data_IF_452203994532
#
_entry.id   IF_452203994532
#
_cell.length_a   1.000
_cell.length_b   1.000
_cell.length_c   1.000
_cell.angle_alpha   90.00
_cell.angle_beta   90.00
_cell.angle_gamma   90.00
#
_symmetry.space_group_name_H-M   'P 1'
#
loop_
_entity.id
_entity.type
_entity.pdbx_description
1 polymer ?
#
# COMPACT_ATOMS: atom_id res chain seq x y z
N UNK A 1 -8.35 26.84 31.81
CA UNK A 1 -8.93 25.79 31.74
C UNK A 1 -9.98 25.74 31.08
N UNK A 2 -10.49 24.76 29.69
CA UNK A 2 -11.75 25.05 29.35
C UNK A 2 -12.48 23.77 30.03
N UNK A 3 -13.46 24.09 30.89
CA UNK A 3 -14.57 22.85 31.63
C UNK A 3 -15.09 21.89 30.76
N UNK A 4 -14.40 20.98 30.78
CA UNK A 4 -14.34 19.85 30.21
C UNK A 4 -14.68 18.65 31.12
N UNK A 5 -15.96 17.80 31.14
CA UNK A 5 -16.39 16.80 32.39
C UNK A 5 -15.97 15.78 31.80
N UNK A 6 -15.28 14.37 32.03
CA UNK A 6 -15.08 13.05 31.86
C UNK A 6 -16.49 11.86 31.96
N UNK A 7 -16.97 11.09 31.42
CA UNK A 7 -18.25 10.49 31.94
C UNK A 7 -16.83 9.28 32.22
N UNK A 8 -17.67 8.99 33.58
CA UNK A 8 -17.15 7.80 34.06
C UNK A 8 -18.05 6.59 33.58
N UNK A 9 -18.91 7.26 32.83
CA UNK A 9 -20.35 6.20 32.19
C UNK A 9 -19.50 5.67 30.90
N UNK A 10 -19.27 4.15 30.80
CA UNK A 10 -19.08 3.70 29.54
C UNK A 10 -19.78 4.14 28.02
N UNK A 11 -21.34 3.91 28.87
CA UNK A 11 -21.99 4.06 27.61
C UNK A 11 -21.79 4.74 26.40
N UNK A 12 -21.06 5.72 26.29
CA UNK A 12 -20.81 6.39 25.17
C UNK A 12 -19.18 6.56 24.72
N UNK A 13 -18.40 6.03 25.88
CA UNK A 13 -16.67 5.46 25.42
C UNK A 13 -16.17 6.78 26.89
N UNK A 14 -15.25 6.11 26.95
CA UNK A 14 -14.75 6.39 28.22
C UNK A 14 -12.95 7.00 27.75
N UNK A 15 -12.90 7.80 26.39
CA UNK A 15 -11.84 8.71 26.05
C UNK A 15 -11.17 9.52 27.24
N UNK A 16 -10.13 9.68 27.42
CA UNK A 16 -9.84 10.46 28.30
C UNK A 16 -8.46 10.81 27.59
N UNK A 17 -7.59 11.92 27.73
CA UNK A 17 -5.98 12.21 27.80
C UNK A 17 -5.28 11.26 28.57
N UNK A 18 -4.50 10.53 28.20
CA UNK A 18 -3.40 9.48 28.88
C UNK A 18 -2.56 10.30 29.81
N UNK A 19 -3.02 9.45 30.72
CA UNK A 19 -2.08 10.03 31.96
C UNK A 19 -0.81 9.35 32.01
N UNK A 20 -0.03 9.72 33.16
CA UNK A 20 1.31 10.01 33.39
C UNK A 20 1.69 8.31 33.64
N UNK A 21 0.66 7.62 33.86
CA UNK A 21 1.05 6.07 34.32
C UNK A 21 0.55 5.35 33.31
N UNK A 22 -0.36 5.49 32.41
CA UNK A 22 -0.41 4.58 31.10
C UNK A 22 0.59 4.84 30.17
N UNK A 23 1.18 6.86 29.84
CA UNK A 23 1.81 6.94 28.98
C UNK A 23 3.09 6.11 29.61
N UNK A 24 3.76 5.62 30.35
CA UNK A 24 5.10 4.68 30.71
C UNK A 24 4.51 3.30 30.18
N UNK A 25 3.31 2.63 30.54
CA UNK A 25 3.53 1.35 30.24
C UNK A 25 2.70 1.13 28.44
N UNK A 26 2.75 2.16 27.52
CA UNK A 26 2.65 2.42 26.37
C UNK A 26 3.91 2.62 25.35
N UNK A 27 4.27 4.03 25.72
CA UNK A 27 5.47 4.74 25.23
C UNK A 27 6.76 5.25 26.05
N UNK A 28 8.20 5.07 25.00
CA UNK A 28 9.13 5.76 26.06
C UNK A 28 9.62 6.80 25.23
N UNK A 29 10.03 7.47 26.28
CA UNK A 29 10.75 8.89 26.09
C UNK A 29 12.63 8.93 26.21
N UNK A 30 13.18 9.03 25.53
CA UNK A 30 14.64 8.64 24.92
C UNK A 30 14.73 10.41 24.82
N UNK A 31 15.88 10.53 24.98
CA UNK A 31 17.23 11.91 25.13
C UNK A 31 18.42 11.69 23.68
N UNK A 32 18.64 10.20 23.23
CA UNK A 32 18.80 9.66 22.42
C UNK A 32 17.98 9.08 20.95
N UNK A 33 18.41 9.61 20.03
CA UNK A 33 17.16 8.64 18.71
C UNK A 33 18.06 7.92 18.71
N UNK A 34 19.16 7.68 18.32
CA UNK A 34 19.89 6.28 18.17
C UNK A 34 19.83 4.74 19.10
N UNK A 35 19.23 5.50 20.23
CA UNK A 35 19.18 4.39 21.19
C UNK A 35 17.67 3.73 20.89
N UNK A 36 16.54 4.34 20.05
CA UNK A 36 15.25 3.93 20.08
C UNK A 36 15.13 3.35 18.69
N UNK A 37 14.90 2.03 18.38
CA UNK A 37 13.94 1.22 17.44
C UNK A 37 12.53 1.81 17.47
N UNK A 38 11.78 2.17 18.62
CA UNK A 38 10.62 2.76 17.98
C UNK A 38 10.10 3.29 17.06
N UNK A 39 8.47 3.69 16.89
CA UNK A 39 8.30 4.49 15.90
C UNK A 39 8.41 5.82 16.48
N UNK A 40 9.04 6.79 15.69
CA UNK A 40 8.88 8.48 16.89
C UNK A 40 7.50 9.32 16.17
N UNK A 41 6.90 9.27 17.74
CA UNK A 41 5.40 9.98 17.35
C UNK A 41 5.62 12.25 17.73
N UNK A 42 6.54 12.39 18.64
CA UNK A 42 7.06 13.66 18.58
C UNK A 42 7.88 13.62 19.62
N UNK A 43 7.79 15.03 20.35
CA UNK A 43 8.80 15.42 21.32
C UNK A 43 7.65 15.74 22.59
N UNK A 44 8.76 15.81 23.93
CA UNK A 44 7.50 15.97 24.98
C UNK A 44 8.66 16.40 25.88
N UNK A 45 8.62 17.58 26.25
CA UNK A 45 9.75 18.09 27.88
C UNK A 45 11.04 17.91 26.83
N UNK A 46 11.21 18.09 26.08
CA UNK A 46 12.78 18.13 24.98
C UNK A 46 13.47 16.53 25.00
N UNK A 47 12.54 15.67 25.45
CA UNK A 47 12.39 14.40 24.77
C UNK A 47 12.09 13.71 24.26
N UNK A 48 12.25 13.00 23.23
CA UNK A 48 11.75 12.49 22.15
C UNK A 48 11.23 11.36 22.55
N UNK A 49 9.48 11.12 22.22
CA UNK A 49 8.60 10.02 22.34
C UNK A 49 8.48 9.08 21.22
N UNK A 50 8.57 7.95 21.39
CA UNK A 50 8.48 7.01 20.74
C UNK A 50 7.26 5.49 21.03
N UNK A 51 6.66 5.05 20.16
CA UNK A 51 6.49 3.71 20.28
C UNK A 51 7.15 2.64 20.44
N UNK A 52 7.82 1.77 21.30
CA UNK A 52 8.23 0.90 20.96
C UNK A 52 8.25 -0.14 20.55
N UNK A 53 9.38 -1.17 19.81
CA UNK A 53 8.90 -1.99 19.03
C UNK A 53 8.20 -3.02 19.74
N UNK A 54 8.59 -3.22 21.09
CA UNK A 54 8.15 -4.25 21.93
C UNK A 54 6.32 -3.99 22.69
N UNK A 55 6.15 -2.92 21.96
CA UNK A 55 4.58 -2.60 22.45
C UNK A 55 3.46 -3.53 22.01
N UNK A 56 2.39 -3.82 22.86
CA UNK A 56 1.40 -5.14 22.38
C UNK A 56 0.45 -4.40 21.61
N UNK A 57 0.37 -3.41 21.31
CA UNK A 57 -0.86 -1.98 20.57
C UNK A 57 -0.25 -2.58 19.06
N UNK A 58 -1.33 -1.75 18.40
CA UNK A 58 -1.24 -1.81 16.93
C UNK A 58 0.12 -0.80 16.60
N UNK A 59 1.20 -0.83 15.48
CA UNK A 59 1.80 0.12 15.44
C UNK A 59 1.31 0.99 13.74
N UNK A 60 0.33 0.54 13.60
CA UNK A 60 -0.45 1.50 12.68
C UNK A 60 -0.39 2.90 13.05
N UNK A 61 -0.14 4.17 12.17
CA UNK A 61 -0.06 5.33 12.25
C UNK A 61 -1.14 6.41 11.70
N UNK A 62 -2.04 6.52 12.10
CA UNK A 62 -2.70 7.82 11.09
C UNK A 62 -2.13 8.92 11.16
N UNK A 63 -1.76 9.73 10.23
CA UNK A 63 -1.49 11.16 10.70
C UNK A 63 -2.73 12.22 9.92
N UNK A 64 -2.92 12.72 10.41
CA UNK A 64 -4.11 14.08 10.28
C UNK A 64 -3.54 15.38 9.92
N UNK A 65 -4.09 16.45 9.08
CA UNK A 65 -3.32 17.53 9.26
C UNK A 65 -3.64 18.34 7.90
N UNK A 66 -4.03 19.53 8.09
CA UNK A 66 -4.63 20.58 6.69
C UNK A 66 -3.51 19.73 5.52
N UNK A 67 -3.81 20.87 4.12
CA UNK A 67 -2.60 20.89 3.50
C UNK A 67 -1.64 22.15 4.35
N UNK A 68 -0.21 21.55 3.46
CA UNK A 68 0.43 22.62 4.27
C UNK A 68 1.22 22.52 5.30
N UNK A 69 0.81 21.38 6.26
CA UNK A 69 0.84 21.15 7.53
C UNK A 69 2.20 20.39 8.05
N UNK A 70 3.48 20.87 6.88
CA UNK A 70 4.31 19.48 6.59
C UNK A 70 4.24 18.01 7.09
N UNK A 71 2.73 17.76 6.88
CA UNK A 71 2.42 15.89 7.26
C UNK A 71 4.07 15.42 6.44
N UNK A 72 4.50 15.26 5.34
CA UNK A 72 5.60 15.00 4.26
C UNK A 72 6.53 15.12 5.33
N UNK A 73 7.22 16.29 5.56
CA UNK A 73 8.48 16.88 6.27
C UNK A 73 8.40 16.45 7.67
N UNK A 74 7.41 16.18 8.86
CA UNK A 74 7.37 15.92 9.94
C UNK A 74 7.35 15.02 10.02
N UNK A 75 6.41 13.66 9.79
CA UNK A 75 6.57 12.64 9.37
C UNK A 75 7.14 11.64 8.57
N UNK A 76 6.86 11.45 7.21
CA UNK A 76 6.86 10.43 6.46
C UNK A 76 8.23 10.15 6.12
N UNK A 77 8.90 11.99 5.92
CA UNK A 77 10.74 11.71 5.61
C UNK A 77 11.29 11.01 6.91
N UNK A 78 10.91 10.93 8.31
CA UNK A 78 11.55 10.66 9.33
C UNK A 78 11.32 9.09 9.63
N UNK A 79 10.31 8.99 9.14
CA UNK A 79 9.57 7.63 9.16
C UNK A 79 10.51 6.85 8.27
N UNK A 80 11.28 7.44 7.09
CA UNK A 80 12.08 6.99 5.75
C UNK A 80 13.67 6.49 6.71
N UNK A 81 13.65 7.91 7.13
CA UNK A 81 14.98 7.44 8.29
C UNK A 81 15.34 6.67 9.48
N UNK A 82 13.86 6.30 9.99
CA UNK A 82 13.56 5.18 11.00
C UNK A 82 13.95 4.00 10.25
N UNK A 83 13.43 3.78 9.22
CA UNK A 83 12.87 2.47 8.43
C UNK A 83 14.57 1.97 7.78
N UNK A 84 15.16 2.86 7.42
CA UNK A 84 16.71 2.92 7.00
C UNK A 84 17.13 2.60 8.35
N UNK A 85 17.28 3.43 9.45
CA UNK A 85 18.25 2.83 10.88
C UNK A 85 17.87 1.67 11.28
N UNK A 86 16.60 0.72 11.25
CA UNK A 86 16.00 -0.62 11.29
C UNK A 86 16.68 -1.93 10.23
N UNK A 87 17.11 -0.87 8.84
CA UNK A 87 17.26 -2.27 7.86
C UNK A 87 15.88 -2.87 7.16
N UNK A 88 14.81 -2.23 7.85
CA UNK A 88 13.45 -2.39 6.91
C UNK A 88 13.11 -2.08 5.59
N UNK A 89 12.06 -3.07 4.97
CA UNK A 89 11.91 -2.54 3.52
C UNK A 89 11.21 -1.44 3.74
N UNK A 90 10.85 -0.34 2.55
CA UNK A 90 10.00 0.80 2.51
C UNK A 90 8.98 0.75 1.15
N UNK A 91 7.66 0.65 1.50
CA UNK A 91 6.75 0.83 0.01
C UNK A 91 6.25 2.16 0.34
N UNK A 92 6.79 3.10 -0.65
CA UNK A 92 5.78 4.52 -0.18
C UNK A 92 5.14 4.88 -1.63
N UNK A 93 3.83 5.51 -1.41
CA UNK A 93 2.90 6.00 -2.11
C UNK A 93 3.55 7.74 -2.16
N UNK A 94 3.89 8.10 -2.98
CA UNK A 94 4.60 9.37 -3.08
C UNK A 94 4.01 9.99 -4.08
N UNK A 95 2.48 10.70 -4.71
CA UNK A 95 1.86 11.30 -5.60
C UNK A 95 2.57 12.52 -6.01
N UNK A 96 3.03 12.96 -5.60
CA UNK A 96 3.85 14.67 -5.82
C UNK A 96 5.68 14.35 -6.17
N UNK A 97 6.30 12.85 -6.26
CA UNK A 97 7.29 12.49 -6.37
C UNK A 97 8.63 13.46 -5.31
N UNK A 98 7.80 13.89 -4.36
CA UNK A 98 9.05 14.42 -3.69
C UNK A 98 9.59 13.67 -2.76
N UNK A 99 9.26 12.53 -2.39
CA UNK A 99 9.63 11.73 -1.49
C UNK A 99 11.19 11.14 -1.99
N UNK A 100 10.16 10.27 -3.33
CA UNK A 100 11.66 9.88 -4.35
C UNK A 100 12.85 10.70 -4.56
N UNK A 101 12.48 12.46 -5.20
CA UNK A 101 13.27 13.35 -5.61
C UNK A 101 14.45 13.52 -4.02
N UNK A 102 13.70 13.45 -2.89
CA UNK A 102 14.63 13.55 -1.52
C UNK A 102 15.70 12.52 -1.21
N UNK A 103 15.10 11.00 -1.45
CA UNK A 103 15.41 10.05 -0.64
C UNK A 103 16.13 8.95 -1.69
N UNK A 104 15.65 8.89 -2.92
CA UNK A 104 16.38 7.61 -4.02
C UNK A 104 17.75 7.74 -3.37
N UNK A 105 18.53 8.15 -3.82
CA UNK A 105 19.97 8.79 -3.60
C UNK A 105 20.52 8.22 -2.13
N UNK A 106 19.64 8.77 -1.24
CA UNK A 106 19.99 8.32 -0.18
C UNK A 106 20.11 6.72 0.30
N UNK A 107 19.01 6.54 0.08
CA UNK A 107 18.43 5.44 -0.05
C UNK A 107 19.45 4.43 -0.84
N UNK A 108 20.12 4.37 -1.62
CA UNK A 108 20.96 3.83 -2.88
C UNK A 108 22.58 3.85 -1.57
N UNK A 109 23.21 4.51 -1.35
CA UNK A 109 24.17 4.76 -0.67
C UNK A 109 23.53 4.24 0.88
N UNK A 110 22.79 4.15 0.99
CA UNK A 110 22.92 2.89 2.30
C UNK A 110 22.30 1.29 2.01
N UNK A 111 22.88 1.17 0.33
CA UNK A 111 22.33 -0.52 -0.02
C UNK A 111 20.79 -0.48 -0.32
N UNK A 112 20.15 0.02 -0.63
CA UNK A 112 18.95 -0.01 -1.49
C UNK A 112 18.72 -0.44 -2.48
N UNK A 113 18.09 -1.47 -3.00
CA UNK A 113 17.40 -1.04 -4.43
C UNK A 113 16.40 -0.39 -4.31
N UNK A 114 16.38 0.75 -4.90
CA UNK A 114 15.48 1.76 -4.97
C UNK A 114 14.77 1.35 -7.01
N UNK A 115 13.59 1.16 -6.43
CA UNK A 115 12.68 0.91 -7.74
C UNK A 115 11.15 2.16 -7.53
N UNK A 116 10.96 2.66 -9.00
CA UNK A 116 9.93 3.67 -9.02
C UNK A 116 9.10 3.04 -9.75
N UNK A 117 7.45 3.18 -9.44
CA UNK A 117 6.53 2.78 -10.42
C UNK A 117 5.63 3.75 -10.31
N UNK A 118 6.22 4.33 -11.70
CA UNK A 118 5.60 5.62 -12.44
C UNK A 118 4.33 5.81 -13.39
N UNK A 119 2.97 5.66 -12.78
CA UNK A 119 1.67 5.86 -13.93
C UNK A 119 1.47 6.95 -14.79
N UNK A 120 2.14 8.10 -14.33
CA UNK A 120 1.82 9.26 -15.04
C UNK A 120 2.73 9.91 -16.10
N UNK A 121 4.15 8.94 -15.89
CA UNK A 121 5.34 9.21 -16.76
C UNK A 121 6.11 7.76 -16.70
N UNK A 122 5.44 7.01 -17.69
CA UNK A 122 5.46 5.18 -17.40
C UNK A 122 6.98 4.98 -18.29
N UNK A 123 7.93 6.66 -19.21
CA UNK A 123 9.18 6.46 -19.29
C UNK A 123 10.49 6.63 -18.06
N UNK A 124 9.58 7.04 -17.02
CA UNK A 124 10.49 7.46 -15.60
C UNK A 124 10.05 6.31 -14.78
N UNK A 125 9.65 5.56 -14.98
CA UNK A 125 9.11 3.86 -14.24
C UNK A 125 9.86 2.82 -14.73
N UNK A 126 10.26 2.03 -13.18
CA UNK A 126 10.75 0.81 -13.71
C UNK A 126 9.31 0.06 -14.08
N UNK A 127 9.75 -0.76 -15.29
CA UNK A 127 8.80 -1.61 -15.68
C UNK A 127 8.32 -2.89 -15.13
N UNK A 128 7.35 -3.16 -14.77
CA UNK A 128 6.63 -4.29 -13.91
C UNK A 128 5.11 -4.96 -15.16
N UNK A 129 5.63 -6.17 -14.67
CA UNK A 129 4.41 -7.09 -15.45
C UNK A 129 3.67 -7.52 -15.11
N UNK A 130 2.50 -7.71 -14.38
CA UNK A 130 1.20 -7.87 -13.34
C UNK A 130 1.25 -9.46 -13.46
N UNK A 131 1.45 -10.09 -15.21
CA UNK A 131 0.75 -11.51 -15.37
C UNK A 131 2.31 -12.46 -14.98
N UNK A 132 3.26 -11.62 -14.71
CA UNK A 132 4.38 -12.68 -14.30
C UNK A 132 4.33 -13.15 -12.87
N UNK A 133 3.39 -11.88 -11.76
CA UNK A 133 3.35 -12.57 -10.52
C UNK A 133 2.52 -13.91 -10.43
N UNK A 134 1.72 -14.16 -11.79
CA UNK A 134 0.96 -15.40 -11.09
C UNK A 134 1.24 -17.10 -11.09
N UNK A 135 2.50 -16.89 -12.15
CA UNK A 135 3.60 -18.14 -11.53
C UNK A 135 3.30 -19.59 -11.68
N UNK A 136 2.01 -19.66 -12.67
CA UNK A 136 1.19 -20.62 -12.63
C UNK A 136 0.45 -21.11 -11.80
N UNK A 137 0.23 -20.07 -11.04
CA UNK A 137 -0.81 -20.16 -9.59
C UNK A 137 -2.16 -19.95 -9.82
N UNK A 138 -3.23 -20.25 -10.05
CA UNK A 138 -4.32 -19.67 -10.91
C UNK A 138 -5.10 -18.78 -9.61
N UNK A 139 -4.50 -19.00 -8.20
CA UNK A 139 -4.86 -18.62 -7.33
C UNK A 139 -4.46 -16.74 -7.35
N UNK A 140 -3.41 -16.80 -7.62
CA UNK A 140 -2.53 -15.46 -7.72
C UNK A 140 -3.14 -14.70 -9.25
N UNK A 141 -3.89 -15.37 -10.16
CA UNK A 141 -4.65 -14.94 -11.53
C UNK A 141 -5.71 -14.80 -10.96
N UNK A 142 -6.49 -15.04 -9.99
CA UNK A 142 -8.03 -14.60 -9.21
C UNK A 142 -7.58 -13.65 -8.17
N UNK A 143 -6.17 -13.63 -7.60
CA UNK A 143 -6.11 -12.41 -6.71
C UNK A 143 -5.96 -11.35 -7.68
N UNK A 144 -5.14 -11.32 -8.85
CA UNK A 144 -5.08 -9.87 -9.74
C UNK A 144 -5.92 -9.10 -9.77
N UNK A 145 -7.09 -10.60 -10.59
CA UNK A 145 -8.42 -9.81 -11.04
C UNK A 145 -9.15 -9.55 -10.05
N UNK A 146 -9.51 -10.17 -8.47
CA UNK A 146 -9.76 -9.36 -7.74
C UNK A 146 -9.58 -7.91 -7.17
N UNK A 147 -8.27 -7.72 -7.38
CA UNK A 147 -7.91 -6.18 -6.99
C UNK A 147 -8.10 -5.44 -8.21
N UNK A 148 -7.92 -5.72 -9.13
CA UNK A 148 -8.50 -4.70 -10.38
C UNK A 148 -9.60 -4.36 -10.15
N UNK A 149 -10.89 -5.02 -9.98
CA UNK A 149 -12.56 -5.26 -9.92
C UNK A 149 -12.85 -4.32 -8.67
N UNK A 150 -11.91 -4.77 -7.37
CA UNK A 150 -12.59 -4.02 -6.33
C UNK A 150 -11.89 -2.70 -6.68
N UNK A 151 -10.74 -2.39 -7.54
CA UNK A 151 -10.50 -0.72 -7.42
C UNK A 151 -11.12 0.17 -8.58
N UNK A 152 -11.73 -0.73 -9.53
CA UNK A 152 -12.48 0.15 -10.79
C UNK A 152 -13.69 0.45 -10.16
N UNK A 153 -14.51 -0.96 -9.81
CA UNK A 153 -15.89 -1.33 -8.79
C UNK A 153 -16.71 0.40 -8.36
N UNK A 154 -18.35 0.61 -8.94
CA UNK A 154 -18.79 1.39 -8.29
C UNK A 154 -19.39 1.10 -7.18
N UNK A 155 -19.54 1.64 -5.86
CA UNK A 155 -20.25 1.67 -4.44
C UNK A 155 -21.52 0.80 -4.77
N UNK A 156 -22.49 1.17 -6.05
CA UNK A 156 -23.81 0.41 -6.58
C UNK A 156 -23.95 -0.47 -7.49
N UNK A 157 -22.50 -1.64 -7.54
CA UNK A 157 -22.27 -1.97 -8.13
C UNK A 157 -22.91 -3.66 -8.34
N UNK A 158 -23.91 -4.58 -8.69
CA UNK A 158 -24.62 -5.56 -8.10
C UNK A 158 -23.55 -6.49 -8.93
N UNK A 159 -23.65 -7.95 -7.53
CA UNK A 159 -22.74 -9.08 -7.43
C UNK A 159 -22.73 -9.78 -8.53
N UNK A 160 -23.64 -9.97 -9.18
CA UNK A 160 -23.76 -10.18 -10.95
C UNK A 160 -23.10 -9.98 -11.99
N UNK A 161 -22.74 -8.88 -11.89
CA UNK A 161 -22.39 -8.04 -12.84
C UNK A 161 -20.50 -7.88 -12.29
N UNK A 162 -20.41 -7.89 -11.08
CA UNK A 162 -19.02 -8.26 -10.99
C UNK A 162 -18.74 -9.35 -11.08
N UNK A 163 -19.24 -10.41 -10.52
CA UNK A 163 -18.85 -11.68 -10.32
C UNK A 163 -18.42 -12.05 -12.03
N UNK A 164 -19.61 -11.53 -13.08
CA UNK A 164 -19.34 -11.84 -14.14
C UNK A 164 -18.01 -11.24 -15.10
N UNK A 165 -17.79 -9.76 -15.21
CA UNK A 165 -16.80 -9.18 -15.26
C UNK A 165 -15.46 -10.12 -14.56
N UNK A 166 -15.30 -10.39 -13.46
CA UNK A 166 -14.34 -10.94 -12.59
C UNK A 166 -13.63 -12.47 -13.68
N UNK A 167 -14.48 -13.35 -13.80
CA UNK A 167 -14.79 -14.25 -14.61
C UNK A 167 -13.99 -14.23 -16.18
N UNK A 168 -14.79 -13.29 -16.52
CA UNK A 168 -14.27 -12.72 -18.18
C UNK A 168 -12.96 -12.64 -17.95
N UNK A 169 -12.50 -11.20 -17.37
CA UNK A 169 -10.96 -10.82 -16.92
C UNK A 169 -9.97 -12.14 -16.56
N UNK A 170 -10.30 -12.61 -15.86
CA UNK A 170 -9.70 -14.10 -15.29
C UNK A 170 -9.48 -15.11 -16.44
N UNK A 171 -10.39 -15.54 -17.01
CA UNK A 171 -10.16 -16.04 -18.11
C UNK A 171 -9.51 -15.93 -19.62
N UNK A 172 -9.90 -14.50 -19.69
CA UNK A 172 -8.61 -14.01 -20.82
C UNK A 172 -7.51 -13.47 -20.04
N UNK A 173 -7.05 -13.35 -18.88
CA UNK A 173 -5.69 -13.32 -18.14
C UNK A 173 -5.16 -14.76 -18.09
N UNK A 174 -5.84 -15.80 -17.83
CA UNK A 174 -5.45 -17.27 -18.02
C UNK A 174 -4.96 -17.57 -19.94
N UNK A 175 -5.82 -17.21 -20.74
CA UNK A 175 -5.80 -17.26 -21.67
C UNK A 175 -4.47 -16.98 -22.16
N UNK A 176 -4.39 -15.91 -21.93
CA UNK A 176 -2.68 -14.62 -22.36
C UNK A 176 -1.13 -15.65 -21.91
N UNK A 177 -1.65 -15.79 -20.61
CA UNK A 177 -0.76 -16.43 -19.59
C UNK A 177 -0.45 -18.09 -19.97
N UNK A 178 -1.35 -19.01 -20.89
CA UNK A 178 -0.56 -20.18 -20.83
C UNK A 178 -0.50 -20.28 -22.17
N UNK A 179 -1.54 -19.29 -23.46
CA UNK A 179 -1.60 -19.52 -24.83
C UNK A 179 -0.39 -18.46 -25.21
N UNK A 180 0.34 -17.64 -24.84
CA UNK A 180 0.95 -16.40 -25.48
C UNK A 180 2.29 -16.76 -25.06
N UNK A 181 3.35 -16.42 -26.30
CA UNK A 181 4.82 -16.52 -26.02
C UNK A 181 5.12 -15.64 -24.52
N UNK A 182 6.16 -16.31 -24.00
CA UNK A 182 6.92 -15.28 -22.75
C UNK A 182 6.40 -14.01 -22.85
N UNK A 183 7.25 -13.26 -23.83
CA UNK A 183 7.02 -12.13 -24.46
C UNK A 183 5.77 -11.12 -24.88
N UNK A 184 4.45 -12.13 -25.15
CA UNK A 184 3.53 -11.61 -25.31
C UNK A 184 2.46 -11.53 -23.90
N UNK A 185 3.11 -12.47 -22.76
CA UNK A 185 2.27 -12.77 -21.66
C UNK A 185 1.77 -10.98 -20.60
N UNK A 186 1.24 -10.33 -21.12
CA UNK A 186 1.34 -8.64 -20.44
C UNK A 186 0.19 -8.13 -20.59
N UNK A 187 -0.78 -7.47 -19.72
CA UNK A 187 -1.80 -6.83 -19.41
C UNK A 187 -2.30 -6.04 -20.82
N UNK A 188 -1.01 -5.49 -21.69
CA UNK A 188 -1.53 -4.83 -23.32
C UNK A 188 -2.44 -6.45 -24.18
N UNK A 189 -1.22 -7.29 -23.60
CA UNK A 189 -2.66 -8.47 -24.70
C UNK A 189 -3.87 -9.26 -24.12
N UNK A 190 -3.94 -8.72 -22.82
CA UNK A 190 -5.62 -9.17 -22.11
C UNK A 190 -6.22 -7.86 -22.81
N UNK A 191 -5.64 -6.88 -22.53
CA UNK A 191 -6.62 -5.76 -23.17
C UNK A 191 -6.88 -5.73 -24.53
N UNK A 192 -6.30 -6.08 -25.71
CA UNK A 192 -6.60 -5.78 -26.71
C UNK A 192 -7.71 -7.31 -26.98
N UNK A 193 -7.46 -8.35 -26.22
CA UNK A 193 -8.18 -9.31 -26.25
C UNK A 193 -9.60 -9.20 -26.30
N UNK A 194 -9.92 -8.66 -25.01
CA UNK A 194 -11.21 -8.17 -24.77
C UNK A 194 -11.41 -6.69 -25.80
N UNK A 195 -10.48 -5.81 -26.24
CA UNK A 195 -11.67 -5.09 -26.49
C UNK A 195 -11.47 -4.95 -28.49
N UNK A 196 -10.52 -6.07 -28.89
CA UNK A 196 -10.76 -5.94 -30.50
C UNK A 196 -11.23 -7.10 -30.88
N UNK A 197 -12.00 -8.19 -30.07
CA UNK A 197 -12.66 -9.37 -30.55
C UNK A 197 -14.22 -8.87 -30.24
N UNK A 198 -15.19 -9.71 -31.22
CA UNK A 198 -16.45 -9.45 -30.60
C UNK A 198 -16.49 -11.06 -30.22
N UNK A 199 -17.96 -10.86 -29.84
CA UNK A 199 -18.42 -11.83 -28.75
C UNK A 199 -18.11 -13.49 -29.13
N UNK A 200 -18.66 -13.30 -30.72
CA UNK A 200 -18.25 -14.91 -31.22
C UNK A 200 -16.96 -14.85 -31.37
N UNK A 201 -15.66 -14.03 -31.63
CA UNK A 201 -14.86 -14.68 -31.90
C UNK A 201 -14.00 -15.16 -30.32
N UNK A 202 -14.84 -14.60 -29.36
CA UNK A 202 -13.67 -15.09 -27.98
C UNK A 202 -14.67 -16.00 -27.80
N UNK A 203 -15.79 -16.18 -28.13
CA UNK A 203 -16.32 -17.55 -27.43
C UNK A 203 -15.60 -19.00 -28.20
N UNK A 204 -15.18 -18.53 -29.94
CA UNK A 204 -15.05 -19.14 -30.28
C UNK A 204 -13.33 -19.71 -30.50
N UNK A 205 -12.92 -18.36 -29.75
CA UNK A 205 -11.36 -19.00 -28.64
C UNK A 205 -11.48 -19.97 -28.02
N UNK A 206 -12.32 -19.43 -26.80
CA UNK A 206 -12.65 -20.40 -25.86
C UNK A 206 -13.08 -21.69 -25.79
N UNK A 207 -13.93 -21.97 -26.93
CA UNK A 207 -14.31 -23.16 -27.63
C UNK A 207 -13.23 -24.05 -28.15
N UNK A 208 -11.95 -23.53 -28.58
CA UNK A 208 -11.02 -24.60 -29.14
C UNK A 208 -10.08 -24.74 -27.99
N UNK A 209 -10.44 -24.28 -26.62
CA UNK A 209 -9.33 -24.93 -25.50
C UNK A 209 -9.47 -26.10 -25.37
N UNK A 210 -8.63 -27.11 -25.16
CA UNK A 210 -8.23 -28.38 -24.49
C UNK A 210 -9.53 -28.65 -23.03
N UNK A 211 -9.94 -29.81 -22.99
CA UNK A 211 -10.57 -30.12 -22.14
C UNK A 211 -10.06 -30.72 -21.00
#
# INVERSE_FOLDING_TARGET
ERNFSYSEKGTYGTSGYMTREEFRNVLNLTSDIRRSTGIILGTLENKIVCLPESSPYNRNVAVFGASGSMKSRAYARNVIFQCVARGESLIVTDPKSELYGDFALYLEQHGYTVRVFNLIHPENSDSWNCLSEIDGQDTMAQLFCDVIIKNTSSKNETRFWADAELNILKAAVLYVYYGFPPEGRNIGQVYKLLTLNTEEELCSLFQMLPN
#
